data_IF_602505721727
#
_entry.id   IF_602505721727
#
_cell.length_a   1.000
_cell.length_b   1.000
_cell.length_c   1.000
_cell.angle_alpha   90.00
_cell.angle_beta   90.00
_cell.angle_gamma   90.00
#
_symmetry.space_group_name_H-M   'P 1'
#
loop_
_entity.id
_entity.type
_entity.pdbx_description
1 polymer ?
#
# COMPACT_ATOMS: atom_id res chain seq x y z
N UNK A 1 26.39 -16.52 26.87
CA UNK A 1 26.89 -15.61 25.66
C UNK A 1 25.92 -16.43 24.23
N UNK A 2 25.39 -15.07 23.62
CA UNK A 2 24.84 -13.89 23.88
C UNK A 2 23.20 -13.69 23.81
N UNK A 3 22.78 -12.50 24.19
CA UNK A 3 21.27 -12.15 23.75
C UNK A 3 21.05 -11.25 22.98
N UNK A 4 20.59 -11.72 21.48
CA UNK A 4 20.24 -10.33 20.61
C UNK A 4 18.78 -10.02 20.70
N UNK A 5 18.19 -9.04 20.77
CA UNK A 5 16.58 -8.37 20.78
C UNK A 5 16.38 -7.90 19.62
N UNK A 6 15.20 -7.57 18.91
CA UNK A 6 14.76 -7.01 17.72
C UNK A 6 14.91 -7.34 16.14
N UNK A 7 14.10 -7.66 15.26
CA UNK A 7 12.51 -7.15 15.02
C UNK A 7 11.18 -8.05 14.91
N UNK A 8 10.13 -7.65 15.39
CA UNK A 8 8.95 -8.39 14.51
C UNK A 8 8.81 -7.72 13.19
N UNK A 9 8.88 -8.54 12.17
CA UNK A 9 8.37 -8.29 10.56
C UNK A 9 6.60 -8.63 10.84
N UNK A 10 6.05 -7.37 10.71
CA UNK A 10 4.87 -6.94 10.95
C UNK A 10 4.64 -6.84 9.74
N UNK A 11 4.34 -7.50 8.26
CA UNK A 11 3.58 -7.20 7.41
C UNK A 11 2.69 -5.92 7.73
N UNK A 12 2.70 -4.62 7.52
CA UNK A 12 2.00 -3.48 7.70
C UNK A 12 0.22 -3.39 7.18
N UNK A 13 -0.14 -4.74 6.81
CA UNK A 13 -1.84 -4.33 6.58
C UNK A 13 -2.29 -4.37 8.12
N UNK A 14 -2.17 -3.17 8.03
CA UNK A 14 -2.69 -2.77 9.40
C UNK A 14 -4.91 -2.62 9.13
N UNK A 15 -5.20 -3.87 8.90
CA UNK A 15 -6.19 -3.91 9.09
C UNK A 15 -6.79 -4.42 10.76
N UNK A 16 -7.12 -3.43 11.42
CA UNK A 16 -8.08 -2.99 12.44
C UNK A 16 -8.65 -1.61 12.98
N UNK A 17 -9.61 -1.32 12.65
CA UNK A 17 -10.95 -0.71 12.77
C UNK A 17 -11.99 -0.36 12.12
N UNK A 18 -13.39 -1.04 12.76
CA UNK A 18 -14.49 -1.24 12.33
C UNK A 18 -14.38 -1.61 10.97
N UNK A 19 -15.27 -2.76 10.42
CA UNK A 19 -15.45 -3.14 8.72
C UNK A 19 -17.24 -3.21 8.60
N UNK A 20 -17.48 -2.18 9.09
CA UNK A 20 -19.00 -2.11 8.53
C UNK A 20 -19.47 -0.34 8.13
N UNK A 21 -18.67 0.41 9.01
CA UNK A 21 -19.01 1.95 8.36
C UNK A 21 -18.57 2.62 7.55
N UNK A 22 -17.24 1.65 7.16
CA UNK A 22 -15.87 2.47 5.70
C UNK A 22 -16.50 1.54 4.43
N UNK A 23 -17.93 1.08 4.06
CA UNK A 23 -18.23 1.09 2.93
C UNK A 23 -17.53 2.02 2.33
N UNK A 24 -17.98 3.11 2.17
CA UNK A 24 -18.16 4.03 0.80
C UNK A 24 -16.21 4.69 0.68
N UNK A 25 -15.40 4.15 2.31
CA UNK A 25 -13.83 4.20 2.25
C UNK A 25 -13.29 3.18 1.84
N UNK A 26 -14.25 2.05 1.65
CA UNK A 26 -13.40 0.97 1.33
C UNK A 26 -13.73 0.65 -0.31
N UNK A 27 -14.74 1.30 -0.58
CA UNK A 27 -14.79 1.65 -2.24
C UNK A 27 -13.92 2.43 -2.55
N UNK A 28 -13.83 3.62 -1.73
CA UNK A 28 -12.85 4.67 -2.12
C UNK A 28 -11.10 3.85 -2.26
N UNK A 29 -11.02 3.35 -1.31
CA UNK A 29 -9.55 2.15 -1.41
C UNK A 29 -9.53 1.89 -2.40
N UNK A 30 -10.52 1.00 -2.93
CA UNK A 30 -10.78 0.26 -3.80
C UNK A 30 -10.83 1.23 -5.62
N UNK A 31 -10.79 2.60 -5.85
CA UNK A 31 -10.83 3.37 -6.93
C UNK A 31 -9.44 3.27 -7.59
N UNK A 32 -8.11 3.31 -6.52
CA UNK A 32 -6.81 3.15 -6.83
C UNK A 32 -6.29 1.64 -6.76
N UNK A 33 -7.43 0.51 -6.56
CA UNK A 33 -6.64 -0.93 -6.36
C UNK A 33 -5.96 -1.36 -7.63
N UNK A 34 -6.64 -0.67 -8.78
CA UNK A 34 -6.02 -1.48 -10.02
C UNK A 34 -4.31 -0.55 -10.06
N UNK A 35 -3.89 0.66 -9.32
CA UNK A 35 -2.69 1.36 -9.33
C UNK A 35 -2.01 0.54 -8.31
N UNK A 36 -2.78 0.30 -7.60
CA UNK A 36 -2.19 -0.84 -6.05
C UNK A 36 -1.34 -1.83 -6.57
N UNK A 37 -2.32 -2.82 -7.08
CA UNK A 37 -1.59 -4.35 -7.68
C UNK A 37 -0.78 -3.91 -8.94
N UNK A 38 -0.77 -3.00 -9.61
CA UNK A 38 0.88 -2.81 -10.61
C UNK A 38 2.24 -2.58 -10.05
N UNK A 39 2.17 -1.50 -8.71
CA UNK A 39 3.03 -1.50 -7.73
C UNK A 39 3.56 -2.87 -6.81
N UNK A 40 2.52 -3.98 -6.57
CA UNK A 40 2.82 -4.81 -5.70
C UNK A 40 3.54 -6.11 -6.54
N UNK A 41 3.11 -6.14 -8.08
CA UNK A 41 3.78 -6.32 -9.38
C UNK A 41 5.13 -6.07 -9.37
N UNK A 42 5.41 -4.90 -9.75
CA UNK A 42 6.30 -3.98 -10.01
C UNK A 42 7.47 -4.23 -8.52
N UNK A 43 7.44 -4.45 -7.05
CA UNK A 43 7.74 -4.87 -6.34
C UNK A 43 8.20 -5.97 -6.30
N UNK A 44 7.55 -7.24 -7.00
CA UNK A 44 7.75 -8.29 -7.02
C UNK A 44 8.98 -8.73 -7.93
N UNK A 45 8.93 -7.91 -8.90
CA UNK A 45 9.40 -7.75 -10.11
C UNK A 45 11.48 -7.18 -9.74
N UNK A 46 11.00 -6.16 -9.01
CA UNK A 46 12.62 -5.55 -8.38
C UNK A 46 13.09 -6.37 -7.20
N UNK A 47 12.87 -7.08 -6.64
CA UNK A 47 12.70 -7.64 -5.00
C UNK A 47 13.01 -6.12 -4.08
N UNK A 48 11.63 -5.68 -4.21
CA UNK A 48 11.01 -4.83 -3.70
C UNK A 48 11.85 -3.32 -3.32
N UNK A 49 12.32 -3.22 -4.53
CA UNK A 49 13.16 -1.98 -4.89
C UNK A 49 12.26 -1.15 -5.68
N UNK A 50 11.78 0.13 -4.65
CA UNK A 50 10.91 1.00 -4.96
C UNK A 50 11.12 1.95 -5.78
N UNK A 51 12.62 1.84 -5.58
CA UNK A 51 13.23 3.13 -6.89
C UNK A 51 13.24 2.73 -8.06
N UNK A 52 13.14 1.58 -8.61
CA UNK A 52 12.52 1.30 -10.20
C UNK A 52 11.23 1.20 -10.44
N UNK A 53 10.75 1.24 -9.30
CA UNK A 53 9.20 1.26 -9.58
C UNK A 53 8.01 2.52 -9.76
N UNK A 54 9.18 3.67 -9.52
CA UNK A 54 8.97 5.30 -9.57
C UNK A 54 7.60 5.73 -10.17
N UNK A 55 7.95 4.99 -11.29
CA UNK A 55 6.14 5.82 -12.28
C UNK A 55 4.93 5.04 -11.75
N UNK A 56 5.03 3.64 -11.28
CA UNK A 56 3.69 2.96 -10.81
C UNK A 56 3.51 3.90 -9.46
N UNK A 57 4.13 4.21 -8.68
CA UNK A 57 3.89 4.87 -7.55
C UNK A 57 3.98 6.41 -7.82
N UNK A 58 3.92 6.87 -8.78
CA UNK A 58 3.79 8.19 -9.48
C UNK A 58 2.03 8.03 -9.72
N UNK A 59 1.52 7.22 -10.60
CA UNK A 59 0.35 6.64 -11.27
C UNK A 59 -0.55 6.33 -9.93
N UNK A 60 -0.08 5.88 -8.56
CA UNK A 60 -0.86 5.44 -7.60
C UNK A 60 -1.00 6.78 -6.78
N UNK A 61 0.01 7.76 -6.76
CA UNK A 61 -0.11 8.73 -5.89
C UNK A 61 -1.23 9.76 -6.86
N UNK A 62 -1.53 10.08 -7.81
CA UNK A 62 -2.46 10.85 -9.00
C UNK A 62 -3.56 10.37 -8.55
N UNK A 63 -4.17 8.72 -8.58
CA UNK A 63 -5.01 8.51 -8.34
C UNK A 63 -5.49 8.91 -7.01
N UNK A 64 -4.89 8.82 -6.14
CA UNK A 64 -5.52 9.08 -4.45
C UNK A 64 -5.46 10.47 -4.47
N UNK A 65 -4.07 11.35 -5.12
CA UNK A 65 -4.57 12.91 -5.15
C UNK A 65 -5.91 13.28 -5.75
N UNK A 66 -6.51 12.87 -6.91
CA UNK A 66 -7.29 12.56 -7.25
C UNK A 66 -9.00 12.56 -5.97
N UNK A 67 -8.78 11.60 -5.36
CA UNK A 67 -10.07 11.16 -4.48
C UNK A 67 -9.52 12.13 -3.00
N UNK A 68 -8.61 12.61 -2.83
CA UNK A 68 -8.15 13.68 -1.74
C UNK A 68 -8.76 15.40 -2.14
N UNK A 69 -9.29 15.17 -3.26
CA UNK A 69 -8.76 16.90 -3.70
C UNK A 69 -10.80 16.76 -3.64
N UNK A 70 -11.32 16.43 -2.60
CA UNK A 70 -12.88 16.63 -2.59
C UNK A 70 -12.95 18.23 -1.02
#
# INVERSE_FOLDING_TARGET
MEKAPSVPLVPQHLGSKSDFDDIEDLIERNKCAKEYYKLEDCLAEYDRNWSKCQDVVKLLRQCNDRLNKK
#
